data_IF_945156004519
#
_entry.id   IF_945156004519
#
_cell.length_a   1.000
_cell.length_b   1.000
_cell.length_c   1.000
_cell.angle_alpha   90.00
_cell.angle_beta   90.00
_cell.angle_gamma   90.00
#
_symmetry.space_group_name_H-M   'P 1'
#
loop_
_entity.id
_entity.type
_entity.pdbx_description
1 polymer ?
#
# COMPACT_ATOMS: atom_id res chain seq x y z
N UNK A 1 -2.67 4.37 21.62
CA UNK A 1 -3.41 3.78 20.61
C UNK A 1 -2.50 4.81 19.41
N UNK A 2 -3.02 4.18 18.00
CA UNK A 2 -2.31 4.63 17.06
C UNK A 2 -3.43 5.49 16.41
N UNK A 3 -3.45 6.84 16.71
CA UNK A 3 -3.75 8.02 15.65
C UNK A 3 -3.52 8.43 14.88
N UNK A 4 -4.50 8.45 13.83
CA UNK A 4 -4.16 9.19 12.37
C UNK A 4 -4.78 10.54 11.95
N UNK A 5 -3.94 11.35 11.06
CA UNK A 5 -4.37 12.68 11.16
C UNK A 5 -4.04 13.31 9.39
N UNK A 6 -4.84 13.36 8.59
CA UNK A 6 -4.70 13.80 7.43
C UNK A 6 -3.84 15.65 7.59
N UNK A 7 -2.62 15.63 7.36
CA UNK A 7 -2.35 16.96 7.15
C UNK A 7 -2.75 17.90 5.61
N UNK A 8 -2.75 17.10 4.88
CA UNK A 8 -3.13 17.48 3.39
C UNK A 8 -3.33 16.49 2.96
N UNK A 9 -3.95 16.78 1.12
CA UNK A 9 -4.78 15.61 0.53
C UNK A 9 -3.32 14.64 0.14
N UNK A 10 -2.24 15.04 -0.15
CA UNK A 10 -1.15 14.18 0.02
C UNK A 10 -0.31 13.42 0.72
N UNK A 11 -0.74 14.17 2.47
CA UNK A 11 -0.18 13.90 3.36
C UNK A 11 -0.89 13.10 4.60
N UNK A 12 -0.20 12.13 4.95
CA UNK A 12 -1.02 11.12 6.10
C UNK A 12 -0.22 11.26 7.21
N UNK A 13 -0.58 11.51 8.29
CA UNK A 13 0.32 11.04 9.54
C UNK A 13 0.02 9.81 10.61
N UNK A 14 0.78 9.10 10.71
CA UNK A 14 0.39 8.45 11.95
C UNK A 14 1.51 8.59 12.85
N UNK A 15 0.60 8.87 14.37
CA UNK A 15 1.28 9.25 15.98
C UNK A 15 1.37 8.13 16.56
N UNK A 16 2.48 7.40 17.00
CA UNK A 16 2.51 6.28 17.86
C UNK A 16 2.81 6.68 19.21
N UNK A 17 2.22 6.39 20.44
CA UNK A 17 3.21 6.42 21.35
C UNK A 17 3.78 5.02 21.64
N UNK A 18 5.44 5.42 22.02
CA UNK A 18 6.23 4.03 21.99
C UNK A 18 6.66 4.43 23.62
N UNK A 19 7.45 3.09 24.07
CA UNK A 19 8.50 2.89 24.47
C UNK A 19 9.99 2.34 24.08
N UNK A 20 11.12 3.11 24.69
CA UNK A 20 12.39 2.17 24.05
C UNK A 20 12.08 -0.01 23.68
N UNK A 21 12.77 0.23 22.86
CA UNK A 21 12.72 -1.30 22.16
C UNK A 21 11.44 -1.53 21.38
N UNK A 22 10.19 -1.36 21.77
CA UNK A 22 9.20 -1.76 20.82
C UNK A 22 9.43 -1.71 19.56
N UNK A 23 8.87 -2.85 18.86
CA UNK A 23 8.66 -2.60 17.63
C UNK A 23 7.41 -2.86 16.53
N UNK A 24 7.15 -1.90 15.86
CA UNK A 24 5.61 -1.75 15.32
C UNK A 24 5.48 -2.35 13.75
N UNK A 25 4.50 -2.91 13.43
CA UNK A 25 4.59 -3.99 12.34
C UNK A 25 3.42 -3.10 11.43
N UNK A 26 4.10 -2.99 9.74
CA UNK A 26 2.77 -2.30 8.95
C UNK A 26 2.58 -3.48 8.07
N UNK A 27 1.25 -3.53 7.65
CA UNK A 27 1.26 -4.31 6.41
C UNK A 27 1.33 -3.34 5.11
N UNK A 28 1.63 -4.25 4.13
CA UNK A 28 1.80 -2.94 2.66
C UNK A 28 1.20 -3.60 2.15
N UNK A 29 0.46 -3.37 1.12
CA UNK A 29 0.20 -3.92 -0.27
C UNK A 29 -0.50 -3.52 -1.48
N UNK A 30 -0.24 -3.50 -2.67
CA UNK A 30 -0.95 -3.25 -3.73
C UNK A 30 -1.47 -4.04 -5.01
N UNK A 31 -1.81 -3.51 -6.23
CA UNK A 31 -2.04 -4.61 -6.86
C UNK A 31 -3.01 -5.80 -6.43
N UNK A 32 -3.76 -5.52 -5.84
CA UNK A 32 -4.77 -5.87 -4.74
C UNK A 32 -5.84 -7.32 -5.90
N UNK A 33 -6.76 -5.95 -6.52
CA UNK A 33 -7.68 -6.73 -7.94
C UNK A 33 -8.60 -7.11 -7.50
N UNK A 34 -9.21 -6.94 -6.01
CA UNK A 34 -10.06 -7.68 -5.23
C UNK A 34 -11.26 -8.28 -6.10
N UNK A 35 -12.12 -7.37 -7.02
CA UNK A 35 -12.79 -8.05 -8.15
C UNK A 35 -12.56 -8.79 -9.10
N UNK A 36 -11.40 -9.03 -8.87
CA UNK A 36 -10.97 -10.17 -10.12
C UNK A 36 -11.51 -11.32 -9.98
N UNK A 37 -11.65 -12.07 -10.90
CA UNK A 37 -11.88 -13.65 -10.40
C UNK A 37 -10.38 -14.36 -9.86
N UNK A 38 -9.22 -13.98 -10.73
CA UNK A 38 -7.64 -14.47 -10.16
C UNK A 38 -7.53 -13.83 -8.88
N UNK A 39 -7.77 -13.00 -8.43
CA UNK A 39 -7.48 -12.51 -7.06
C UNK A 39 -7.90 -13.62 -5.84
N UNK A 40 -6.19 -14.19 -5.48
CA UNK A 40 -6.46 -14.76 -3.87
C UNK A 40 -7.16 -13.78 -3.29
N UNK A 41 -8.42 -13.91 -2.80
CA UNK A 41 -9.29 -13.45 -1.82
C UNK A 41 -8.57 -13.87 -0.03
N UNK A 42 -8.46 -15.39 -0.44
CA UNK A 42 -8.04 -15.96 0.82
C UNK A 42 -6.80 -15.87 1.81
N UNK A 43 -5.64 -15.62 0.58
CA UNK A 43 -4.47 -14.69 1.12
C UNK A 43 -4.84 -13.74 1.27
N UNK A 44 -4.98 -12.98 0.72
CA UNK A 44 -5.37 -11.74 1.42
C UNK A 44 -6.07 -11.38 2.90
N UNK A 45 -7.35 -12.07 2.68
CA UNK A 45 -7.88 -11.66 4.12
C UNK A 45 -7.12 -12.96 5.50
N UNK A 46 -6.52 -13.28 4.83
CA UNK A 46 -5.18 -14.17 5.70
C UNK A 46 -4.40 -13.55 6.30
N UNK A 47 -3.68 -12.53 5.60
CA UNK A 47 -2.41 -11.49 5.73
C UNK A 47 -3.20 -10.35 6.95
N UNK A 48 -4.93 -9.88 5.97
CA UNK A 48 -5.29 -8.77 7.29
C UNK A 48 -5.93 -9.48 8.35
N UNK A 49 -5.97 -10.66 8.80
CA UNK A 49 -6.49 -11.44 9.62
C UNK A 49 -5.09 -11.76 10.64
N UNK A 50 -3.73 -11.90 10.20
CA UNK A 50 -2.82 -11.43 10.70
C UNK A 50 -2.70 -10.19 10.94
N UNK A 51 -3.02 -8.79 9.94
CA UNK A 51 -2.50 -7.86 10.70
C UNK A 51 -3.56 -7.38 11.80
N UNK A 52 -4.51 -8.02 11.90
CA UNK A 52 -5.73 -7.66 12.88
C UNK A 52 -5.12 -8.07 14.43
N UNK A 53 -4.58 -9.54 14.24
CA UNK A 53 -4.11 -9.96 15.93
C UNK A 53 -2.98 -9.42 16.12
N UNK A 54 -1.61 -9.00 14.97
CA UNK A 54 -0.62 -7.63 15.99
C UNK A 54 -1.11 -6.49 15.64
N UNK A 55 -2.64 -5.94 15.66
CA UNK A 55 -2.82 -4.26 15.72
C UNK A 55 -1.93 -3.73 14.56
N UNK A 56 -1.19 -4.21 13.32
CA UNK A 56 -0.44 -3.73 12.52
C UNK A 56 -1.31 -2.82 11.75
N UNK A 57 -1.28 -1.07 11.01
CA UNK A 57 -1.84 -0.85 10.34
C UNK A 57 -1.83 -1.63 8.97
N UNK A 58 -3.08 -1.65 8.30
CA UNK A 58 -3.25 -1.86 6.87
C UNK A 58 -2.76 -1.03 6.09
N UNK A 59 -1.97 -0.76 5.01
CA UNK A 59 -2.37 0.07 4.00
C UNK A 59 -1.86 -0.30 2.11
N UNK A 60 -2.75 0.41 1.74
CA UNK A 60 -2.96 -0.54 0.24
C UNK A 60 -2.33 0.64 -0.89
N UNK A 61 -1.47 0.49 -1.50
CA UNK A 61 -1.01 1.53 -2.59
C UNK A 61 -1.14 1.60 -3.83
N UNK A 62 -2.57 1.18 -4.64
CA UNK A 62 -3.25 1.55 -5.78
C UNK A 62 -3.62 -0.04 -6.28
N UNK A 63 -4.69 0.18 -6.94
CA UNK A 63 -4.92 -1.10 -7.90
C UNK A 63 -5.38 -2.13 -6.64
N UNK A 64 -6.42 -1.17 -5.78
CA UNK A 64 -6.83 -2.47 -4.90
C UNK A 64 -8.48 -3.09 -5.50
N UNK A 65 -8.75 -2.42 -6.24
CA UNK A 65 -9.98 -2.85 -7.52
C UNK A 65 -9.24 -3.28 -9.21
N UNK A 66 -9.77 -4.27 -10.02
CA UNK A 66 -9.43 -4.38 -11.42
C UNK A 66 -10.49 -3.37 -12.18
N UNK A 67 -11.68 -3.33 -12.19
CA UNK A 67 -12.64 -2.54 -12.75
C UNK A 67 -12.31 -2.47 -14.30
N UNK A 68 -11.79 -4.07 -14.81
CA UNK A 68 -11.95 -3.93 -16.65
C UNK A 68 -13.13 -4.18 -16.75
N UNK A 69 -14.33 -3.94 -16.24
CA UNK A 69 -15.70 -4.95 -17.02
C UNK A 69 -16.80 -3.81 -17.28
N UNK A 70 -16.66 -2.59 -17.01
CA UNK A 70 -17.47 -1.76 -17.51
C UNK A 70 -17.92 -1.29 -18.94
N UNK A 71 -19.15 -0.65 -18.90
CA UNK A 71 -19.36 -0.69 -20.41
C UNK A 71 -18.76 -0.06 -21.04
N UNK A 72 -18.28 0.78 -21.00
CA UNK A 72 -16.78 1.69 -22.03
C UNK A 72 -15.38 0.80 -22.05
N UNK A 73 -14.84 -0.61 -21.56
CA UNK A 73 -13.62 -0.82 -21.16
C UNK A 73 -13.81 -1.89 -22.30
N UNK A 74 -12.78 -1.54 -23.51
CA UNK A 74 -12.77 -2.38 -24.45
C UNK A 74 -11.53 -3.82 -24.24
N UNK A 75 -11.73 -3.59 -22.81
CA UNK A 75 -10.51 -5.38 -22.64
C UNK A 75 -11.87 -5.68 -21.61
N UNK A 76 -13.03 -5.76 -21.68
CA UNK A 76 -13.88 -6.54 -20.88
C UNK A 76 -13.88 -8.10 -21.16
N UNK A 77 -14.23 -8.52 -20.65
CA UNK A 77 -13.79 -10.39 -20.88
C UNK A 77 -14.95 -10.85 -19.83
N UNK A 78 -16.05 -11.54 -20.47
CA UNK A 78 -16.85 -12.12 -19.48
C UNK A 78 -16.45 -13.28 -18.27
N UNK A 79 -15.46 -14.26 -18.83
CA UNK A 79 -15.17 -15.21 -17.98
C UNK A 79 -13.84 -14.45 -16.71
N UNK A 80 -13.97 -13.06 -17.26
CA UNK A 80 -12.58 -12.05 -15.92
C UNK A 80 -13.90 -11.17 -15.00
N UNK A 81 -14.98 -11.66 -14.74
CA UNK A 81 -15.69 -10.93 -13.81
C UNK A 81 -16.67 -11.71 -13.06
N UNK A 82 -16.37 -11.78 -11.67
CA UNK A 82 -16.92 -12.61 -10.67
C UNK A 82 -18.57 -12.60 -10.89
N UNK A 83 -18.55 -13.76 -10.77
CA UNK A 83 -20.50 -14.52 -10.79
C UNK A 83 -21.28 -13.23 -9.93
N UNK A 84 -21.18 -12.87 -8.97
CA UNK A 84 -21.82 -11.76 -8.44
C UNK A 84 -21.63 -10.46 -8.98
N UNK A 85 -21.07 -10.01 -9.32
CA UNK A 85 -20.31 -8.66 -10.10
C UNK A 85 -21.25 -8.60 -11.60
N UNK A 86 -22.06 -9.61 -12.43
CA UNK A 86 -22.77 -10.18 -13.55
C UNK A 86 -23.85 -9.33 -13.55
N UNK A 87 -24.06 -8.15 -13.01
CA UNK A 87 -25.54 -6.93 -12.73
C UNK A 87 -25.20 -5.77 -13.80
N UNK A 88 -26.65 -5.18 -13.71
CA UNK A 88 -26.34 -4.37 -15.09
C UNK A 88 -25.70 -2.98 -14.52
N UNK A 89 -25.62 -2.48 -12.85
CA UNK A 89 -24.72 -1.76 -12.37
C UNK A 89 -23.33 -2.05 -11.59
N UNK A 90 -22.31 -2.48 -12.88
CA UNK A 90 -21.47 -3.52 -12.24
C UNK A 90 -20.69 -2.52 -11.63
N UNK A 91 -20.25 -1.03 -11.43
CA UNK A 91 -19.42 -0.73 -10.50
C UNK A 91 -19.49 -0.36 -8.96
N UNK A 92 -21.22 -0.40 -9.30
CA UNK A 92 -22.42 -0.38 -7.61
C UNK A 92 -21.48 -1.43 -7.17
N UNK A 93 -22.03 -2.61 -7.80
CA UNK A 93 -21.87 -3.83 -7.51
C UNK A 93 -20.73 -3.73 -6.59
N UNK A 94 -19.57 -4.00 -7.66
CA UNK A 94 -18.18 -4.32 -7.19
C UNK A 94 -18.16 -3.37 -5.66
N UNK A 95 -18.26 -2.13 -5.75
CA UNK A 95 -17.62 -0.89 -4.66
C UNK A 95 -18.77 -1.25 -3.55
N UNK A 96 -20.16 -1.48 -3.35
CA UNK A 96 -20.76 -2.48 -2.29
C UNK A 96 -19.58 -3.85 -1.81
N UNK A 97 -19.84 -4.73 -2.60
CA UNK A 97 -19.02 -5.87 -2.38
C UNK A 97 -17.60 -6.01 -1.43
N UNK A 98 -17.03 -5.17 -2.53
CA UNK A 98 -15.87 -4.80 -1.79
C UNK A 98 -15.47 -4.40 -0.66
N UNK A 99 -16.69 -3.53 -0.40
CA UNK A 99 -16.45 -2.30 0.81
C UNK A 99 -17.15 -3.35 2.16
N UNK A 100 -17.85 -4.22 2.05
CA UNK A 100 -18.84 -5.08 2.40
C UNK A 100 -17.51 -6.52 2.83
N UNK A 101 -16.78 -6.62 2.00
CA UNK A 101 -15.49 -7.69 2.51
C UNK A 101 -14.59 -7.01 2.97
N UNK A 102 -14.03 -5.50 2.70
CA UNK A 102 -12.74 -4.92 3.68
C UNK A 102 -13.29 -4.49 5.00
N UNK A 103 -14.75 -4.14 5.10
CA UNK A 103 -15.15 -3.57 6.85
C UNK A 103 -15.17 -4.48 7.55
N UNK A 104 -14.70 -5.94 7.12
CA UNK A 104 -13.76 -6.50 8.92
C UNK A 104 -13.19 -6.40 9.61
N UNK A 105 -11.87 -5.86 8.51
CA UNK A 105 -11.11 -4.95 9.05
C UNK A 105 -10.88 -3.60 9.18
N UNK A 106 -12.17 -3.07 9.30
CA UNK A 106 -12.10 -1.52 8.77
C UNK A 106 -11.20 -0.78 10.03
N UNK A 107 -10.69 -1.43 10.78
CA UNK A 107 -9.82 -0.89 12.16
C UNK A 107 -8.73 -0.87 11.66
N UNK A 108 -8.38 -2.14 11.46
CA UNK A 108 -7.32 -1.85 10.97
C UNK A 108 -6.38 -1.49 9.23
N UNK A 109 -7.53 -1.56 8.59
CA UNK A 109 -7.33 -0.75 7.04
C UNK A 109 -7.21 0.74 7.78
N UNK A 110 -6.29 1.58 7.32
CA UNK A 110 -6.13 3.19 7.45
C UNK A 110 -5.99 3.75 6.17
N UNK A 111 -5.49 3.33 4.93
CA UNK A 111 -5.72 4.30 4.14
C UNK A 111 -5.55 3.08 2.57
N UNK A 112 -6.13 3.79 1.45
CA UNK A 112 -6.39 3.70 0.32
C UNK A 112 -6.00 4.03 -0.81
N UNK A 113 -4.83 4.21 -1.56
CA UNK A 113 -4.51 4.99 -2.77
C UNK A 113 -4.87 4.68 -3.70
N UNK A 114 -5.10 5.43 -4.50
CA UNK A 114 -5.07 5.39 -6.23
C UNK A 114 -3.95 4.99 -6.89
N UNK A 115 -4.81 3.44 -7.74
CA UNK A 115 -3.49 3.42 -8.88
C UNK A 115 -3.76 3.30 -10.50
N UNK A 116 -3.56 2.70 -11.43
CA UNK A 116 -3.80 3.21 -12.66
C UNK A 116 -5.35 2.42 -13.12
N UNK A 117 -6.14 1.90 -12.41
CA UNK A 117 -7.50 1.14 -12.21
C UNK A 117 -8.00 2.31 -11.99
N UNK A 118 -7.98 2.51 -10.63
CA UNK A 118 -8.73 3.43 -10.38
C UNK A 118 -9.01 4.72 -11.27
N UNK A 119 -7.65 5.22 -11.32
CA UNK A 119 -7.23 6.78 -12.56
C UNK A 119 -8.26 6.64 -13.90
N UNK A 120 -7.74 5.04 -14.28
CA UNK A 120 -8.83 5.24 -16.02
C UNK A 120 -10.52 5.07 -15.82
N UNK A 121 -10.96 4.53 -14.39
CA UNK A 121 -12.64 5.04 -14.05
C UNK A 121 -12.66 6.13 -14.17
N UNK A 122 -12.08 7.06 -13.10
CA UNK A 122 -12.33 8.53 -13.14
C UNK A 122 -12.43 9.25 -14.23
N UNK A 123 -11.09 8.84 -14.94
CA UNK A 123 -10.93 9.62 -16.07
C UNK A 123 -12.00 9.30 -17.36
N UNK A 124 -12.28 7.97 -17.41
CA UNK A 124 -13.51 7.57 -18.39
C UNK A 124 -14.89 7.93 -18.59
N UNK A 125 -15.04 7.63 -16.78
CA UNK A 125 -16.51 6.76 -15.92
C UNK A 125 -16.96 8.04 -15.30
N UNK A 126 -16.17 8.82 -14.88
CA UNK A 126 -16.39 10.10 -13.72
C UNK A 126 -16.75 9.79 -12.65
N UNK A 127 -16.42 8.58 -12.48
CA UNK A 127 -16.68 7.97 -10.87
C UNK A 127 -15.34 7.07 -10.29
N UNK A 128 -15.32 8.02 -9.23
CA UNK A 128 -14.57 7.92 -8.17
C UNK A 128 -14.55 6.48 -7.50
N UNK A 129 -13.48 5.78 -7.92
CA UNK A 129 -13.69 3.90 -7.04
C UNK A 129 -13.96 3.93 -5.47
N UNK A 130 -12.49 4.35 -5.37
CA UNK A 130 -11.91 4.38 -3.68
C UNK A 130 -12.52 4.98 -2.70
N UNK A 131 -13.27 6.35 -3.47
CA UNK A 131 -13.90 7.57 -2.38
C UNK A 131 -15.42 7.01 -2.12
N UNK A 132 -15.84 5.97 -3.27
CA UNK A 132 -17.05 4.92 -2.56
C UNK A 132 -17.09 3.87 -1.77
N UNK A 133 -15.70 3.27 -1.75
CA UNK A 133 -15.88 1.95 -1.10
C UNK A 133 -15.30 2.89 0.15
N UNK A 134 -14.22 3.91 0.50
CA UNK A 134 -13.81 4.24 1.78
C UNK A 134 -14.89 5.05 2.54
N UNK A 135 -15.79 5.70 1.64
CA UNK A 135 -17.10 5.91 2.02
C UNK A 135 -18.10 5.00 2.34
N UNK A 136 -18.52 4.51 1.98
CA UNK A 136 -19.19 3.09 2.45
C UNK A 136 -18.70 2.20 3.74
N UNK A 137 -16.92 2.40 3.47
CA UNK A 137 -16.28 1.67 4.98
C UNK A 137 -16.68 2.75 6.09
N UNK A 138 -16.29 3.94 5.86
CA UNK A 138 -16.59 5.09 7.03
C UNK A 138 -18.07 5.02 7.43
N UNK A 139 -19.03 5.00 6.60
CA UNK A 139 -20.35 5.13 7.06
C UNK A 139 -20.48 3.29 8.30
N UNK A 140 -19.92 2.68 8.33
CA UNK A 140 -19.64 1.46 9.09
C UNK A 140 -18.44 1.82 10.15
N UNK A 141 -18.21 2.82 10.43
CA UNK A 141 -16.84 3.40 11.68
C UNK A 141 -15.35 2.91 11.29
N UNK A 142 -15.52 2.70 9.77
CA UNK A 142 -14.12 2.81 9.66
C UNK A 142 -13.25 4.30 9.14
N UNK A 143 -12.10 4.39 9.78
CA UNK A 143 -11.40 5.15 9.54
C UNK A 143 -9.88 5.66 8.41
N UNK A 144 -10.28 4.54 7.20
CA UNK A 144 -9.87 4.40 6.31
C UNK A 144 -10.25 5.75 5.07
N UNK A 145 -8.64 6.30 5.23
CA UNK A 145 -8.37 7.59 4.00
C UNK A 145 -8.24 7.02 2.16
N UNK A 146 -8.82 7.54 1.61
CA UNK A 146 -8.25 7.62 0.26
C UNK A 146 -7.72 8.47 0.21
N UNK A 147 -6.27 8.31 -0.40
CA UNK A 147 -5.32 9.00 -0.80
C UNK A 147 -5.05 9.51 -2.44
N UNK A 148 -4.41 9.72 -3.17
CA UNK A 148 -4.38 10.02 -4.35
C UNK A 148 -2.80 9.00 -4.74
N UNK A 149 -2.43 8.98 -6.22
CA UNK A 149 -1.86 8.37 -7.03
C UNK A 149 -0.37 8.17 -6.16
N UNK A 150 0.25 9.38 -5.56
CA UNK A 150 1.33 8.94 -5.36
C UNK A 150 0.74 10.50 -3.70
N UNK A 151 1.93 9.99 -2.63
CA UNK A 151 1.75 10.89 -1.59
C UNK A 151 3.32 10.30 -0.47
N UNK A 152 3.05 10.93 0.43
CA UNK A 152 3.49 10.82 1.55
C UNK A 152 2.91 10.40 2.98
N UNK A 153 3.59 9.39 3.90
CA UNK A 153 3.13 8.71 5.15
C UNK A 153 3.95 9.14 5.80
N UNK A 154 4.08 9.91 7.33
CA UNK A 154 4.48 10.52 8.20
C UNK A 154 4.33 9.70 8.96
N UNK A 155 6.01 8.64 9.75
CA UNK A 155 4.93 7.78 10.72
C UNK A 155 6.09 8.55 12.18
N UNK A 156 5.35 9.10 13.20
CA UNK A 156 6.01 9.77 14.39
C UNK A 156 5.85 8.90 15.33
N UNK A 157 6.65 8.48 16.06
CA UNK A 157 7.03 7.93 17.83
C UNK A 157 7.17 9.02 18.46
N UNK A 158 6.41 9.00 19.26
CA UNK A 158 6.55 10.28 20.52
C UNK A 158 6.72 9.59 22.41
N UNK A 159 7.63 9.74 23.00
CA UNK A 159 7.47 9.44 24.69
C UNK A 159 6.51 10.75 24.87
N UNK A 160 6.07 10.40 26.39
CA UNK A 160 5.40 11.31 27.13
C UNK A 160 6.34 11.38 28.42
N UNK A 161 6.98 12.22 29.04
CA UNK A 161 7.61 12.66 29.86
C UNK A 161 6.49 11.91 31.22
N UNK A 162 7.29 11.93 32.64
CA UNK A 162 6.53 11.30 33.78
C UNK A 162 5.05 12.81 33.80
N UNK A 163 5.92 13.98 33.57
CA UNK A 163 5.27 15.09 34.12
C UNK A 163 4.49 15.68 32.84
N UNK A 164 3.83 14.18 32.20
CA UNK A 164 2.88 15.17 31.27
C UNK A 164 3.92 15.73 30.23
N UNK A 165 4.80 16.05 29.81
CA UNK A 165 5.48 17.38 28.87
C UNK A 165 5.68 15.79 27.69
N UNK A 166 5.91 16.63 26.44
CA UNK A 166 6.47 15.73 25.72
C UNK A 166 7.84 15.35 25.38
N UNK A 167 8.00 14.18 25.20
CA UNK A 167 9.40 13.59 25.32
C UNK A 167 9.87 13.60 23.71
N UNK A 168 10.96 12.70 23.96
CA UNK A 168 11.38 12.17 22.93
C UNK A 168 10.45 11.82 21.13
N UNK A 169 10.74 12.27 20.33
CA UNK A 169 10.19 12.14 18.88
C UNK A 169 10.81 11.44 18.00
N UNK A 170 10.80 10.49 17.16
CA UNK A 170 11.01 9.87 15.87
C UNK A 170 10.71 9.61 15.36
N UNK A 171 10.85 10.10 14.19
CA UNK A 171 10.21 10.02 12.43
C UNK A 171 10.54 9.31 11.47
N UNK A 172 10.17 8.72 11.11
CA UNK A 172 10.67 8.23 9.51
C UNK A 172 9.49 8.44 8.49
N UNK A 173 9.62 8.73 7.34
CA UNK A 173 8.93 9.08 6.37
C UNK A 173 8.77 7.88 5.02
N UNK A 174 7.47 7.56 5.32
CA UNK A 174 7.12 6.40 3.52
C UNK A 174 6.88 7.64 2.52
N UNK A 175 7.61 7.37 1.19
CA UNK A 175 7.00 8.19 0.35
C UNK A 175 6.21 6.49 -0.61
N UNK A 176 5.38 7.50 -1.47
CA UNK A 176 4.37 5.78 -2.12
C UNK A 176 3.90 6.89 -3.74
N UNK A 177 4.22 5.72 -4.97
CA UNK A 177 3.87 6.43 -5.91
C UNK A 177 3.10 4.94 -6.68
N UNK A 178 2.14 4.74 -7.08
CA UNK A 178 1.38 3.44 -7.66
C UNK A 178 2.26 3.08 -8.40
N UNK A 179 2.77 3.20 -9.44
CA UNK A 179 3.88 3.00 -10.59
C UNK A 179 4.33 4.00 -11.91
N UNK A 180 5.45 3.16 -12.49
CA UNK A 180 5.40 4.04 -13.86
C UNK A 180 6.80 3.22 -14.59
N UNK A 181 7.41 3.14 -13.31
CA UNK A 181 8.55 2.29 -13.85
C UNK A 181 8.72 0.59 -13.73
N UNK A 182 9.14 -0.37 -14.50
CA UNK A 182 9.30 -1.49 -14.37
C UNK A 182 10.51 -2.44 -14.99
N UNK A 183 10.74 -3.79 -15.34
CA UNK A 183 11.33 -4.10 -16.19
C UNK A 183 11.49 -5.64 -15.94
N UNK A 184 11.06 -6.41 -16.82
CA UNK A 184 10.99 -7.60 -16.43
C UNK A 184 12.51 -8.67 -16.04
N UNK A 185 13.96 -8.67 -16.37
CA UNK A 185 14.76 -8.71 -16.48
C UNK A 185 15.37 -8.27 -14.65
N UNK A 186 15.04 -6.77 -14.66
CA UNK A 186 15.30 -6.04 -13.37
C UNK A 186 14.83 -6.03 -12.77
N UNK A 187 13.38 -6.36 -12.70
CA UNK A 187 12.57 -6.75 -11.38
C UNK A 187 11.89 -5.05 -11.31
N UNK A 188 12.30 -4.36 -12.14
CA UNK A 188 11.81 -2.86 -11.66
C UNK A 188 12.57 -2.32 -10.32
N UNK A 189 13.76 -2.88 -10.32
CA UNK A 189 14.55 -2.04 -9.01
C UNK A 189 15.02 -0.84 -9.39
N UNK A 190 15.52 -0.93 -10.89
CA UNK A 190 16.27 0.70 -11.61
C UNK A 190 15.59 1.73 -10.93
N UNK A 191 14.27 1.47 -11.06
CA UNK A 191 13.08 2.81 -10.69
C UNK A 191 13.31 2.78 -9.18
N UNK A 192 14.22 2.77 -8.22
CA UNK A 192 14.35 2.81 -6.93
C UNK A 192 14.98 4.16 -6.93
N UNK A 193 16.33 4.61 -7.14
CA UNK A 193 17.12 5.35 -7.89
C UNK A 193 16.15 6.22 -8.38
N UNK A 194 15.58 6.46 -9.32
CA UNK A 194 14.48 7.53 -9.95
C UNK A 194 13.37 8.04 -8.98
N UNK A 195 13.16 7.24 -8.04
CA UNK A 195 11.70 7.43 -6.65
C UNK A 195 12.74 8.46 -6.04
N UNK A 196 13.98 8.03 -5.28
CA UNK A 196 14.39 8.45 -4.06
C UNK A 196 14.76 9.93 -4.63
N UNK A 197 15.13 10.35 -5.91
CA UNK A 197 15.38 11.45 -6.80
C UNK A 197 14.12 12.64 -7.04
N UNK A 198 12.78 12.06 -7.01
CA UNK A 198 12.03 12.61 -6.45
C UNK A 198 11.23 12.75 -5.37
N UNK A 199 11.65 11.50 -4.39
CA UNK A 199 11.27 11.68 -2.83
C UNK A 199 12.68 11.83 -2.24
N UNK A 200 13.40 13.19 -2.08
CA UNK A 200 14.66 13.03 -1.66
C UNK A 200 14.30 12.67 0.02
N UNK A 201 13.64 13.13 0.43
CA UNK A 201 13.12 13.19 2.26
C UNK A 201 13.08 11.88 2.45
N UNK A 202 12.19 10.97 1.80
CA UNK A 202 11.57 9.70 1.93
C UNK A 202 12.47 8.58 2.74
N UNK A 203 12.44 8.06 3.62
CA UNK A 203 13.82 6.86 3.99
C UNK A 203 13.06 5.39 3.27
N UNK A 204 12.19 5.31 3.30
CA UNK A 204 10.95 4.37 2.42
C UNK A 204 10.41 5.03 1.53
N UNK A 205 10.14 4.53 0.28
CA UNK A 205 9.73 4.27 -1.02
C UNK A 205 9.09 3.09 -1.24
N UNK A 206 7.96 3.31 -1.80
CA UNK A 206 6.70 1.91 -1.91
C UNK A 206 6.42 2.23 -3.14
N UNK A 207 5.95 1.18 -4.44
CA UNK A 207 5.38 1.15 -5.47
C UNK A 207 5.24 0.05 -5.69
N UNK A 208 3.83 -0.05 -6.48
CA UNK A 208 3.43 -1.77 -6.80
C UNK A 208 3.66 -0.83 -8.31
N UNK A 209 2.50 -1.89 -9.32
CA UNK A 209 2.03 -1.78 -10.88
C UNK A 209 2.67 -2.75 -11.50
N UNK A 210 4.29 -3.08 -11.24
CA UNK A 210 4.69 -4.19 -11.90
C UNK A 210 4.72 -5.30 -11.48
N UNK A 211 3.63 -5.65 -10.36
CA UNK A 211 3.27 -6.96 -9.69
C UNK A 211 5.16 -7.46 -9.24
N UNK A 212 6.42 -7.10 -9.26
CA UNK A 212 7.47 -7.37 -8.79
C UNK A 212 6.81 -7.44 -6.76
N UNK A 213 7.73 -8.13 -6.23
CA UNK A 213 7.76 -8.26 -5.31
C UNK A 213 9.67 -8.07 -4.52
N UNK A 214 10.07 -6.98 -4.19
CA UNK A 214 11.59 -6.53 -3.63
C UNK A 214 11.65 -6.02 -2.62
N UNK A 215 12.74 -5.81 -1.94
CA UNK A 215 12.88 -5.17 -0.75
C UNK A 215 14.68 -4.58 -1.48
N UNK A 216 15.03 -3.54 -1.66
CA UNK A 216 16.42 -3.19 -2.14
C UNK A 216 16.61 -1.90 -1.57
N UNK A 217 18.02 -1.92 -0.43
CA UNK A 217 18.67 -1.73 0.23
C UNK A 217 19.55 -0.71 -0.43
N UNK A 218 19.25 1.15 -0.48
CA UNK A 218 19.61 2.23 -0.94
C UNK A 218 20.91 3.39 0.53
N UNK A 219 21.88 2.43 0.84
CA UNK A 219 22.64 2.93 1.64
C UNK A 219 23.28 4.58 1.13
N UNK A 220 23.07 5.71 1.63
CA UNK A 220 23.65 6.83 1.14
C UNK A 220 23.81 7.60 2.84
N UNK A 221 25.09 8.43 2.59
CA UNK A 221 25.16 9.82 3.43
C UNK A 221 24.62 10.56 3.86
N UNK A 222 24.30 10.75 4.63
CA UNK A 222 23.02 11.52 5.29
C UNK A 222 23.39 12.73 6.48
N UNK A 223 23.76 13.63 5.95
CA UNK A 223 24.07 14.88 7.44
C UNK A 223 23.05 15.22 8.12
N UNK A 224 22.83 15.05 9.83
CA UNK A 224 22.28 15.48 10.89
C UNK A 224 22.35 16.62 11.13
N UNK A 225 21.17 17.42 11.65
CA UNK A 225 21.09 18.61 12.43
C UNK A 225 22.38 19.32 12.85
N UNK A 226 23.23 17.93 13.61
CA UNK A 226 24.57 18.66 14.71
C UNK A 226 25.93 18.79 13.75
N UNK A 227 25.31 18.38 12.73
CA UNK A 227 26.60 18.64 11.49
C UNK A 227 27.34 17.23 11.45
N UNK A 228 26.91 15.81 11.68
CA UNK A 228 28.07 14.96 11.26
C UNK A 228 27.05 14.40 10.21
N UNK A 229 27.77 13.66 9.58
CA UNK A 229 27.07 12.51 8.40
C UNK A 229 27.56 11.16 8.71
N UNK A 230 26.46 10.78 8.68
CA UNK A 230 25.75 9.65 9.01
C UNK A 230 25.58 8.40 7.28
N UNK A 231 26.02 7.39 7.83
CA UNK A 231 25.38 6.25 6.94
C UNK A 231 24.68 5.69 6.77
N UNK A 232 23.28 5.83 6.12
CA UNK A 232 22.13 5.45 6.23
C UNK A 232 21.41 5.04 5.39
N UNK A 233 20.58 3.88 5.80
CA UNK A 233 20.20 3.03 4.64
C UNK A 233 18.45 3.71 4.42
N UNK A 234 18.06 3.67 3.19
CA UNK A 234 16.78 3.89 2.37
C UNK A 234 15.99 2.66 2.14
N UNK A 235 14.87 2.54 2.32
CA UNK A 235 14.51 0.96 1.64
C UNK A 235 13.12 1.54 0.30
N UNK A 236 14.00 0.98 -0.77
CA UNK A 236 12.93 0.67 -2.06
C UNK A 236 12.10 -0.62 -2.08
N UNK A 237 10.75 -0.49 -1.74
CA UNK A 237 9.92 -1.37 -1.50
C UNK A 237 8.87 -2.08 -2.85
N UNK A 238 8.87 -3.04 -3.28
CA UNK A 238 7.47 -3.17 -4.60
C UNK A 238 6.93 -4.17 -3.94
N UNK A 239 5.92 -3.70 -3.97
CA UNK A 239 4.91 -4.67 -3.29
C UNK A 239 4.09 -5.70 -4.50
N UNK A 240 4.18 -7.02 -4.09
CA UNK A 240 3.81 -8.01 -5.09
C UNK A 240 1.76 -7.63 -5.21
N UNK A 241 1.42 -8.67 -5.61
CA UNK A 241 0.29 -8.59 -5.86
C UNK A 241 -0.72 -9.76 -5.51
N UNK A 242 -2.27 -9.54 -5.07
CA UNK A 242 -2.86 -10.69 -5.16
C UNK A 242 -3.89 -11.28 -6.23
N UNK A 243 -3.46 -11.06 -7.28
CA UNK A 243 -3.88 -11.83 -8.50
C UNK A 243 -2.90 -12.85 -9.64
N UNK A 244 -3.57 -13.66 -9.33
CA UNK A 244 -2.52 -15.41 -10.09
C UNK A 244 -2.97 -14.98 -11.23
N UNK A 245 -2.25 -14.76 -12.03
CA UNK A 245 -2.24 -14.58 -13.87
C UNK A 245 -1.53 -15.39 -14.63
N UNK A 246 -0.61 -16.20 -13.59
CA UNK A 246 0.22 -17.39 -14.57
C UNK A 246 0.07 -18.99 -14.13
N UNK A 247 -0.85 -19.14 -12.86
CA UNK A 247 -1.37 -20.60 -12.95
C UNK A 247 -2.12 -21.31 -13.83
N UNK A 248 -2.45 -20.49 -14.53
CA UNK A 248 -2.91 -21.09 -16.13
C UNK A 248 -1.71 -20.68 -16.98
N UNK A 249 -1.92 -21.69 -18.55
CA UNK A 249 -1.12 -21.26 -19.63
C UNK A 249 -1.15 -20.55 -20.37
N UNK A 250 -2.57 -19.44 -20.02
CA UNK A 250 -3.16 -18.48 -21.19
C UNK A 250 -3.52 -17.68 -20.81
N UNK A 251 -3.69 -16.40 -21.91
CA UNK A 251 -4.39 -15.24 -20.71
C UNK A 251 -2.94 -13.97 -20.92
N UNK A 252 -3.38 -11.97 -21.18
CA UNK A 252 -2.71 -11.30 -21.26
C UNK A 252 -1.32 -11.53 -20.40
N UNK A 253 -1.48 -12.21 -19.51
CA UNK A 253 -0.01 -11.80 -18.48
C UNK A 253 1.17 -12.92 -19.31
N UNK A 254 0.32 -13.83 -19.35
CA UNK A 254 1.65 -15.44 -20.40
C UNK A 254 2.00 -14.93 -21.55
N UNK A 255 0.74 -14.10 -22.45
CA UNK A 255 1.16 -13.62 -23.71
C UNK A 255 2.27 -12.66 -23.58
N UNK A 256 2.07 -11.95 -22.70
CA UNK A 256 2.94 -10.67 -23.13
C UNK A 256 4.14 -10.61 -22.02
N UNK A 257 3.27 -11.24 -20.55
CA UNK A 257 4.80 -10.68 -19.75
C UNK A 257 5.71 -12.05 -19.85
N UNK A 258 4.91 -13.33 -19.42
CA UNK A 258 5.74 -14.79 -19.65
C UNK A 258 6.29 -15.12 -18.40
N UNK A 259 6.61 -13.81 -17.29
CA UNK A 259 7.70 -14.18 -15.86
C UNK A 259 6.26 -14.64 -15.14
N UNK A 260 5.96 -15.32 -14.21
CA UNK A 260 5.09 -15.52 -13.11
C UNK A 260 5.70 -14.77 -12.31
N UNK A 261 4.45 -14.18 -11.15
CA UNK A 261 4.86 -13.06 -10.18
C UNK A 261 4.23 -13.78 -8.78
N UNK A 262 5.20 -13.31 -7.64
CA UNK A 262 4.89 -14.18 -5.77
C UNK A 262 4.10 -13.10 -6.01
N UNK A 263 2.96 -13.78 -5.42
CA UNK A 263 1.70 -13.42 -4.72
C UNK A 263 2.08 -12.53 -3.32
N UNK A 264 1.05 -12.11 -2.73
CA UNK A 264 1.39 -10.98 -1.32
C UNK A 264 2.32 -10.03 -1.27
N UNK A 265 1.71 -9.52 0.31
CA UNK A 265 2.23 -7.89 0.46
C UNK A 265 3.71 -7.98 1.18
N UNK A 266 3.99 -6.85 2.01
CA UNK A 266 5.04 -7.00 2.42
C UNK A 266 4.31 -6.25 3.99
N UNK A 267 5.61 -7.20 5.08
CA UNK A 267 5.76 -6.47 6.66
C UNK A 267 6.49 -5.34 6.64
N UNK A 268 6.23 -4.35 6.99
CA UNK A 268 7.24 -3.23 7.35
C UNK A 268 7.46 -3.09 8.88
N UNK A 269 8.57 -3.32 9.33
CA UNK A 269 8.89 -3.09 10.96
C UNK A 269 9.53 -2.09 11.48
N UNK A 270 8.84 -1.36 12.32
CA UNK A 270 9.55 0.06 12.67
C UNK A 270 10.02 -0.25 13.86
N UNK A 271 11.58 0.25 14.53
CA UNK A 271 11.91 -0.03 15.83
C UNK A 271 12.92 1.53 16.14
N UNK A 272 11.63 2.43 16.76
CA UNK A 272 12.14 3.36 17.44
C UNK A 272 13.62 3.73 18.11
N UNK A 273 14.69 4.29 18.06
CA UNK A 273 16.10 3.96 18.57
C UNK A 273 16.09 4.97 20.00
N UNK A 274 16.82 4.47 20.93
CA UNK A 274 17.09 5.04 22.12
C UNK A 274 18.26 7.02 21.48
N UNK A 275 18.85 6.12 20.53
CA UNK A 275 19.90 7.48 19.83
C UNK A 275 19.66 6.86 18.20
N UNK A 276 19.59 8.12 17.50
CA UNK A 276 19.53 8.08 16.40
C UNK A 276 17.79 7.84 15.92
N UNK A 277 17.72 7.96 14.58
CA UNK A 277 16.52 7.62 14.17
C UNK A 277 15.33 6.26 14.08
N UNK A 278 14.74 5.80 12.93
CA UNK A 278 13.85 4.83 13.24
C UNK A 278 14.39 3.10 12.90
N UNK A 279 14.94 2.52 13.15
CA UNK A 279 15.52 1.70 12.40
C UNK A 279 14.54 1.25 11.95
N UNK A 280 14.92 0.44 10.26
CA UNK A 280 13.52 0.12 9.16
C UNK A 280 14.18 -1.47 8.93
N UNK A 281 13.44 -2.63 8.49
CA UNK A 281 13.77 -3.32 8.24
C UNK A 281 12.02 -4.04 7.34
N UNK A 282 12.07 -4.99 6.17
CA UNK A 282 11.33 -5.11 5.66
C UNK A 282 11.12 -6.99 5.03
N UNK A 283 10.12 -7.51 5.29
CA UNK A 283 9.92 -8.75 4.68
C UNK A 283 8.88 -9.47 3.95
N UNK A 284 8.62 -9.86 3.55
CA UNK A 284 7.58 -10.67 2.77
C UNK A 284 6.35 -11.21 3.57
N UNK A 285 5.45 -10.66 3.27
CA UNK A 285 3.88 -11.42 3.52
C UNK A 285 3.49 -12.63 2.60
N UNK A 286 4.20 -13.74 3.36
CA UNK A 286 3.66 -15.23 3.00
C UNK A 286 2.70 -15.87 3.28
#
# INVERSE_FOLDING_TARGET
MIETKRLSPEVLEFRIPYKCGETFEFFLASDIHLDNPKCDRKLFARHLDEAKAKNAPALFFGDVFCLMQGSKDRRADKGSIRIGHLKGAYFDTVFEEGANFLSRWGDNIYMMSDGNHETAIMKHNEVDPLRNVTRLMREKGSKVEHMSYQGFIFIKFYQQNPDGSQGKVRMTTLAFHHGVWGGVVTKGTLGGSRYFNIFPTANIVLNGHNHERTVVTHTCYMPNAVGTVEITDRLHLQSGTYKEEFGKFGGFAVEKIAMPKSLGGLWLKLRPRDKGGVAISCEFAT
#
